data_IF_287967956954
#
_entry.id   IF_287967956954
#
_cell.length_a   1.000
_cell.length_b   1.000
_cell.length_c   1.000
_cell.angle_alpha   90.00
_cell.angle_beta   90.00
_cell.angle_gamma   90.00
#
_symmetry.space_group_name_H-M   'P 1'
#
loop_
_entity.id
_entity.type
_entity.pdbx_description
1 polymer ?
#
# COMPACT_ATOMS: atom_id res chain seq x y z
N UNK A 1 15.11 -5.02 -1.26
CA UNK A 1 14.44 -3.67 -1.60
C UNK A 1 15.05 -2.58 -1.38
N UNK A 2 15.67 -1.49 -1.66
CA UNK A 2 16.07 0.13 -0.87
C UNK A 2 14.84 0.48 -0.77
N UNK A 3 14.79 1.77 0.01
CA UNK A 3 13.43 2.53 0.36
C UNK A 3 12.83 3.28 -1.16
N UNK A 4 14.37 3.81 -1.77
CA UNK A 4 14.35 4.58 -3.35
C UNK A 4 13.89 3.00 -4.04
N UNK A 5 14.10 1.48 -4.43
CA UNK A 5 13.39 1.48 -5.24
C UNK A 5 12.11 0.73 -4.92
N UNK A 6 11.34 0.77 -3.60
CA UNK A 6 10.24 0.48 -3.09
C UNK A 6 9.37 1.84 -3.36
N UNK A 7 9.87 3.08 -3.24
CA UNK A 7 9.23 4.06 -3.79
C UNK A 7 9.14 3.95 -5.66
N UNK A 8 10.01 3.87 -6.35
CA UNK A 8 9.66 3.89 -7.48
C UNK A 8 9.16 2.53 -8.22
N UNK A 9 9.06 1.54 -7.70
CA UNK A 9 8.17 0.45 -7.83
C UNK A 9 7.03 1.18 -7.62
N UNK A 10 6.24 1.50 -6.41
CA UNK A 10 5.01 2.59 -6.78
C UNK A 10 4.52 3.45 -8.03
N UNK A 11 5.48 4.00 -8.13
CA UNK A 11 5.37 4.95 -8.76
C UNK A 11 5.57 4.55 -10.10
N UNK A 12 6.02 3.73 -10.82
CA UNK A 12 6.16 3.00 -11.83
C UNK A 12 4.78 2.22 -12.33
N UNK A 13 4.56 1.50 -11.43
CA UNK A 13 2.98 0.72 -11.54
C UNK A 13 2.23 1.53 -11.70
N UNK A 14 2.10 3.43 -11.62
CA UNK A 14 1.01 3.86 -11.99
C UNK A 14 0.93 4.70 -13.49
N UNK A 15 2.07 4.40 -14.47
CA UNK A 15 2.20 5.01 -15.05
C UNK A 15 1.28 4.56 -16.12
N UNK A 16 1.17 5.22 -17.32
CA UNK A 16 -0.39 5.39 -18.14
C UNK A 16 -1.69 5.16 -17.14
N UNK A 17 -1.56 5.78 -16.01
CA UNK A 17 -3.06 6.37 -15.28
C UNK A 17 -3.50 7.81 -15.88
N UNK A 18 -4.82 7.97 -16.39
CA UNK A 18 -5.33 9.22 -16.94
C UNK A 18 -6.51 9.08 -15.54
N UNK A 19 -6.36 10.63 -15.45
CA UNK A 19 -7.58 11.36 -14.93
C UNK A 19 -8.83 10.80 -15.05
N UNK A 20 -9.73 11.17 -14.18
CA UNK A 20 -11.13 11.08 -14.97
C UNK A 20 -11.97 12.05 -14.83
N UNK A 21 -13.02 11.56 -15.64
CA UNK A 21 -13.73 13.43 -16.01
C UNK A 21 -14.64 12.94 -14.85
N UNK A 22 -15.26 11.91 -13.86
CA UNK A 22 -15.97 12.12 -12.63
C UNK A 22 -15.60 11.31 -11.64
N UNK A 23 -15.87 11.56 -10.51
CA UNK A 23 -15.46 10.56 -9.24
C UNK A 23 -16.17 8.84 -9.42
N UNK A 24 -15.81 8.46 -10.64
CA UNK A 24 -15.94 7.29 -10.89
C UNK A 24 -15.24 6.21 -11.55
N UNK A 25 -15.01 5.05 -11.37
CA UNK A 25 -13.99 3.88 -12.26
C UNK A 25 -12.17 4.77 -11.79
N UNK A 26 -12.53 4.91 -11.19
CA UNK A 26 -11.06 5.92 -10.28
C UNK A 26 -9.56 4.91 -10.36
N UNK A 27 -9.76 3.33 -9.94
CA UNK A 27 -9.20 2.40 -9.57
C UNK A 27 -8.86 1.71 -11.16
N UNK A 28 -9.40 2.01 -12.37
CA UNK A 28 -8.91 1.38 -13.46
C UNK A 28 -7.69 2.33 -14.02
N UNK A 29 -7.08 1.83 -14.86
CA UNK A 29 -5.82 2.99 -15.20
C UNK A 29 -6.65 3.79 -16.36
N UNK A 30 -7.34 3.58 -17.09
CA UNK A 30 -8.13 4.40 -18.31
C UNK A 30 -9.48 4.73 -18.56
N UNK A 31 -10.19 4.09 -18.04
CA UNK A 31 -12.00 3.92 -17.99
C UNK A 31 -11.74 5.20 -17.44
N UNK A 32 -13.03 6.09 -17.75
CA UNK A 32 -13.37 7.14 -17.48
C UNK A 32 -12.85 8.23 -17.36
N UNK A 33 -11.99 8.55 -19.00
CA UNK A 33 -10.46 9.25 -19.09
C UNK A 33 -11.52 10.57 -19.32
N UNK A 34 -10.88 12.06 -18.89
CA UNK A 34 -11.32 13.27 -18.60
C UNK A 34 -10.20 14.03 -18.06
N UNK A 35 -10.72 16.14 -17.94
CA UNK A 35 -9.88 16.59 -17.62
C UNK A 35 -9.85 17.12 -16.60
N UNK A 36 -11.22 16.80 -15.42
CA UNK A 36 -11.47 17.28 -14.17
C UNK A 36 -11.13 16.87 -12.94
N UNK A 37 -9.87 16.54 -13.18
CA UNK A 37 -9.15 16.07 -11.97
C UNK A 37 -9.39 14.83 -10.81
N UNK A 38 -10.23 14.47 -11.19
CA UNK A 38 -10.89 13.05 -10.38
C UNK A 38 -9.69 12.10 -10.57
N UNK A 39 -9.02 11.63 -9.57
CA UNK A 39 -8.58 10.86 -9.60
C UNK A 39 -8.04 9.87 -7.89
N UNK A 40 -7.93 8.55 -8.20
CA UNK A 40 -7.41 7.47 -6.75
C UNK A 40 -7.04 8.35 -6.14
N UNK A 41 -5.61 8.87 -6.42
CA UNK A 41 -4.85 9.53 -4.94
C UNK A 41 -5.52 10.38 -4.18
N UNK A 42 -6.21 11.04 -4.96
CA UNK A 42 -6.71 12.60 -4.07
C UNK A 42 -7.55 11.70 -3.19
N UNK A 43 -8.71 10.98 -3.88
CA UNK A 43 -9.32 9.92 -3.11
C UNK A 43 -8.78 9.10 -1.77
N UNK A 44 -7.91 8.31 -2.03
CA UNK A 44 -7.26 7.71 -0.84
C UNK A 44 -6.96 8.55 -0.24
N UNK A 45 -5.78 9.51 -0.41
CA UNK A 45 -5.70 10.99 0.52
C UNK A 45 -6.98 11.55 1.30
N UNK A 46 -7.96 11.48 0.67
CA UNK A 46 -8.93 12.06 1.50
C UNK A 46 -9.80 11.63 1.95
N UNK A 47 -9.95 10.03 1.84
CA UNK A 47 -10.66 9.21 2.63
C UNK A 47 -9.43 9.20 4.14
N UNK A 48 -8.12 9.31 4.37
CA UNK A 48 -7.12 9.31 4.82
C UNK A 48 -7.55 10.21 6.35
N UNK A 49 -7.91 11.96 5.48
CA UNK A 49 -8.46 13.12 6.63
C UNK A 49 -7.92 13.43 7.04
N UNK A 50 -6.70 13.18 7.58
CA UNK A 50 -5.60 14.24 7.74
C UNK A 50 -4.62 14.44 6.71
N UNK A 51 -4.51 14.16 6.07
CA UNK A 51 -3.09 14.35 5.07
C UNK A 51 -2.91 16.19 4.74
N UNK A 52 -3.95 16.75 4.02
CA UNK A 52 -4.48 17.99 4.12
C UNK A 52 -5.48 18.30 4.48
N UNK A 53 -5.41 19.83 4.81
CA UNK A 53 -6.00 20.54 5.29
C UNK A 53 -7.85 20.77 4.58
N UNK A 54 -8.13 19.78 4.02
CA UNK A 54 -9.73 19.42 3.46
C UNK A 54 -9.29 18.74 2.47
N UNK A 55 -10.32 18.10 1.63
CA UNK A 55 -10.77 17.24 0.56
C UNK A 55 -10.11 17.97 -0.92
N UNK A 56 -9.35 17.14 -1.82
CA UNK A 56 -8.42 17.74 -2.97
C UNK A 56 -8.90 16.97 -4.19
N UNK A 57 -9.78 15.74 -3.91
CA UNK A 57 -10.36 15.20 -5.17
C UNK A 57 -11.02 16.34 -5.95
N UNK A 58 -10.38 16.13 -7.24
CA UNK A 58 -11.01 17.34 -8.30
C UNK A 58 -10.06 18.39 -8.32
N UNK A 59 -9.29 18.65 -7.93
CA UNK A 59 -8.22 19.76 -8.02
C UNK A 59 -6.86 19.04 -8.26
N UNK A 60 -5.83 20.14 -8.89
CA UNK A 60 -4.51 19.69 -9.75
C UNK A 60 -3.68 18.98 -8.88
N UNK A 61 -3.12 17.72 -9.25
CA UNK A 61 -3.16 16.24 -8.24
C UNK A 61 -1.08 15.62 -8.55
N UNK A 62 -0.66 16.89 -8.68
CA UNK A 62 0.80 16.51 -9.22
C UNK A 62 1.85 15.94 -8.19
N UNK A 63 1.23 16.94 -6.60
CA UNK A 63 1.96 16.86 -5.72
C UNK A 63 1.08 15.47 -4.74
N UNK A 64 0.00 15.43 -5.01
CA UNK A 64 -1.01 14.37 -4.61
C UNK A 64 -0.25 13.01 -5.17
N UNK A 65 -0.02 12.77 -6.15
CA UNK A 65 0.43 11.66 -6.82
C UNK A 65 1.83 11.12 -6.05
N UNK A 66 2.17 12.30 -5.82
CA UNK A 66 3.85 12.21 -4.95
C UNK A 66 3.22 11.89 -3.97
N UNK A 67 2.84 12.41 -2.79
CA UNK A 67 2.38 12.17 -1.69
C UNK A 67 1.84 10.22 -1.31
N UNK A 68 0.76 10.45 -2.57
CA UNK A 68 0.48 9.38 -2.38
C UNK A 68 0.81 7.88 -2.69
N UNK A 69 2.24 8.32 -3.36
CA UNK A 69 3.53 6.85 -3.56
C UNK A 69 4.24 7.24 -2.29
N UNK A 70 4.16 8.06 -1.41
CA UNK A 70 5.21 8.38 -0.33
C UNK A 70 4.26 7.07 0.95
N UNK A 71 2.81 7.75 0.62
CA UNK A 71 1.96 6.78 2.07
C UNK A 71 1.64 5.55 1.60
N UNK A 72 1.63 5.25 0.64
CA UNK A 72 1.06 4.00 -0.21
C UNK A 72 1.92 3.18 0.20
N UNK A 73 3.83 3.42 -0.14
CA UNK A 73 4.86 2.83 -0.20
C UNK A 73 5.12 2.32 1.40
N UNK A 74 4.71 3.69 2.19
CA UNK A 74 5.63 3.27 3.74
C UNK A 74 4.29 3.27 4.97
N UNK A 75 3.47 3.79 4.56
CA UNK A 75 2.34 3.97 5.58
C UNK A 75 2.38 5.65 6.03
N UNK A 76 0.85 5.82 6.44
CA UNK A 76 0.85 7.29 6.81
C UNK A 76 2.00 8.21 8.03
N UNK A 77 2.33 8.03 8.96
CA UNK A 77 3.08 8.64 9.24
C UNK A 77 4.81 8.57 8.71
N UNK A 78 5.42 7.36 8.18
CA UNK A 78 6.45 7.42 7.55
C UNK A 78 6.52 8.34 6.47
N UNK A 79 5.51 7.88 5.71
CA UNK A 79 5.21 9.11 4.16
C UNK A 79 4.94 10.32 4.94
N UNK A 80 4.48 10.84 5.48
CA UNK A 80 4.32 12.38 6.03
C UNK A 80 6.09 13.09 6.66
N UNK A 81 6.41 11.96 7.39
CA UNK A 81 7.81 12.46 8.04
C UNK A 81 9.06 12.58 6.64
N UNK A 82 8.81 11.62 6.04
CA UNK A 82 9.97 11.89 4.21
C UNK A 82 9.19 12.99 3.30
N UNK A 83 8.38 13.50 3.38
CA UNK A 83 7.43 14.11 2.35
C UNK A 83 8.05 15.73 3.25
N UNK A 84 8.65 15.71 4.81
CA UNK A 84 8.65 16.77 5.90
C UNK A 84 7.25 17.42 5.74
N UNK A 85 5.69 16.65 5.33
CA UNK A 85 4.51 17.01 5.59
C UNK A 85 4.24 17.24 7.03
N UNK A 86 3.70 18.46 7.42
CA UNK A 86 2.61 18.82 8.77
C UNK A 86 1.10 18.11 8.15
N UNK A 87 0.66 17.31 9.59
CA UNK A 87 -0.84 16.21 9.52
C UNK A 87 -1.61 18.05 8.63
N UNK A 88 -2.32 17.50 8.05
CA UNK A 88 -3.91 18.47 7.66
C UNK A 88 -2.83 20.27 7.02
N UNK A 89 -1.51 19.83 6.05
CA UNK A 89 -0.77 20.67 5.75
C UNK A 89 -1.47 21.00 4.30
N UNK A 90 -0.67 21.61 3.59
CA UNK A 90 -0.79 22.56 2.34
C UNK A 90 -0.10 21.83 1.36
N UNK A 91 0.52 20.90 1.42
CA UNK A 91 1.85 20.14 0.69
C UNK A 91 0.88 19.59 -0.54
N UNK A 92 -0.93 19.39 -0.59
CA UNK A 92 -1.62 18.74 -2.11
C UNK A 92 -0.70 20.21 -3.19
N UNK A 93 -0.36 21.51 -2.55
CA UNK A 93 0.25 22.44 -3.12
C UNK A 93 1.74 22.31 -3.74
N UNK A 94 2.20 22.35 -4.94
CA UNK A 94 3.81 22.19 -4.98
C UNK A 94 4.61 23.51 -3.83
N UNK A 95 4.33 24.96 -4.25
CA UNK A 95 4.65 25.55 -3.28
C UNK A 95 5.21 25.31 -1.51
N UNK A 96 3.96 24.62 -1.23
CA UNK A 96 4.14 23.95 0.20
C UNK A 96 4.91 23.08 0.31
N UNK A 97 4.88 22.09 -0.46
CA UNK A 97 5.71 20.33 -0.45
C UNK A 97 7.22 21.05 -0.66
N UNK A 98 7.47 22.56 -1.48
CA UNK A 98 9.14 22.54 -1.59
C UNK A 98 9.17 23.91 -0.70
N UNK A 99 8.35 24.23 0.22
CA UNK A 99 8.56 24.86 1.58
C UNK A 99 8.93 23.78 2.89
N UNK A 100 7.96 22.82 2.84
CA UNK A 100 8.77 21.73 3.79
C UNK A 100 9.96 21.16 3.81
N UNK A 101 10.26 21.07 2.66
CA UNK A 101 11.44 20.17 2.31
C UNK A 101 12.65 21.28 2.77
N UNK A 102 12.41 22.54 2.46
CA UNK A 102 13.52 23.64 2.57
C UNK A 102 13.41 23.84 4.50
N UNK A 103 12.17 24.11 4.86
CA UNK A 103 12.15 24.17 6.28
C UNK A 103 13.26 22.35 6.92
N UNK A 104 13.00 21.88 6.20
CA UNK A 104 14.10 20.41 7.16
C UNK A 104 15.14 20.84 6.53
N UNK A 105 15.60 21.64 6.03
CA UNK A 105 17.40 21.60 5.16
C UNK A 105 17.26 20.43 4.07
N UNK A 106 16.56 19.76 3.82
CA UNK A 106 16.08 18.72 3.20
C UNK A 106 15.95 18.84 1.09
N UNK A 107 15.72 20.56 1.17
CA UNK A 107 15.57 21.31 -0.16
C UNK A 107 16.96 21.50 -0.65
N UNK A 108 17.09 20.73 -1.99
CA UNK A 108 18.99 20.84 -2.03
C UNK A 108 18.75 21.72 -4.06
N UNK A 109 19.06 22.23 -4.31
CA UNK A 109 19.49 23.30 -5.82
C UNK A 109 19.81 22.26 -7.09
N UNK A 110 20.58 21.43 -6.61
CA UNK A 110 21.36 20.76 -7.63
C UNK A 110 21.84 18.85 -7.25
N UNK A 111 22.34 18.39 -7.52
CA UNK A 111 23.01 17.62 -7.30
C UNK A 111 21.56 16.06 -7.24
N UNK A 112 20.62 16.22 -8.34
CA UNK A 112 19.38 14.97 -7.98
C UNK A 112 19.85 13.64 -7.76
N UNK A 113 18.83 13.39 -7.41
CA UNK A 113 19.48 11.69 -6.32
C UNK A 113 17.91 11.18 -6.51
N UNK A 114 18.01 9.39 -7.65
CA UNK A 114 16.97 8.78 -7.41
C UNK A 114 16.03 8.74 -6.27
N UNK A 115 14.88 9.20 -6.06
CA UNK A 115 13.71 9.22 -4.78
C UNK A 115 13.55 10.48 -4.30
N UNK A 116 14.50 11.57 -5.26
CA UNK A 116 14.15 12.51 -4.97
C UNK A 116 12.69 13.04 -5.42
N UNK A 117 11.74 13.98 -4.47
CA UNK A 117 11.24 15.21 -5.19
C UNK A 117 11.36 16.08 -6.16
N UNK A 118 11.50 16.07 -7.62
CA UNK A 118 11.62 17.61 -8.49
C UNK A 118 10.64 18.59 -8.06
N UNK A 119 11.23 19.50 -8.39
CA UNK A 119 10.01 21.08 -8.40
C UNK A 119 10.22 21.58 -9.58
N UNK A 120 9.07 22.20 -10.26
CA UNK A 120 9.40 23.11 -11.00
C UNK A 120 8.92 24.07 -11.13
N UNK A 121 9.54 25.10 -11.15
CA UNK A 121 8.80 27.02 -11.29
C UNK A 121 7.44 26.97 -12.15
N UNK A 122 6.93 28.07 -11.44
CA UNK A 122 5.80 28.74 -12.15
C UNK A 122 5.60 30.46 -11.56
N UNK A 123 6.01 31.28 -12.01
CA UNK A 123 6.10 32.82 -11.68
C UNK A 123 7.59 32.45 -10.06
N UNK A 124 6.71 32.90 -9.07
CA UNK A 124 8.29 33.09 -7.86
C UNK A 124 7.76 31.74 -7.35
N UNK A 125 6.61 30.91 -7.48
CA UNK A 125 6.83 30.16 -7.04
C UNK A 125 6.90 28.19 -7.67
N UNK A 126 6.32 27.08 -7.02
CA UNK A 126 6.10 26.17 -7.43
C UNK A 126 5.04 25.78 -8.20
N UNK A 127 5.34 25.48 -9.73
CA UNK A 127 3.80 24.74 -10.04
C UNK A 127 3.82 23.44 -10.48
N UNK A 128 4.51 22.30 -10.48
CA UNK A 128 5.03 21.23 -10.94
C UNK A 128 5.52 20.29 -10.20
N UNK A 129 5.80 19.09 -9.86
CA UNK A 129 6.47 18.20 -9.45
C UNK A 129 6.47 16.53 -9.57
N UNK A 130 7.32 15.90 -9.49
CA UNK A 130 7.71 14.32 -9.66
C UNK A 130 8.37 13.87 -8.71
N UNK A 131 8.90 12.96 -8.93
CA UNK A 131 9.55 11.82 -8.46
C UNK A 131 10.67 11.63 -10.04
N UNK A 132 11.90 11.53 -9.12
CA UNK A 132 13.33 11.41 -10.03
C UNK A 132 13.39 9.73 -9.88
N UNK A 133 13.00 9.64 -11.32
CA UNK A 133 13.69 7.80 -11.14
C UNK A 133 15.06 7.65 -11.60
N UNK A 134 15.88 8.06 -12.28
CA UNK A 134 17.53 8.01 -12.25
C UNK A 134 18.44 9.42 -12.89
N UNK A 135 19.51 9.20 -12.66
CA UNK A 135 20.32 10.48 -13.51
C UNK A 135 21.21 9.75 -14.18
N UNK A 136 21.33 10.35 -15.70
CA UNK A 136 22.53 9.94 -16.04
C UNK A 136 22.34 10.44 -17.57
N UNK A 137 23.58 10.84 -18.14
CA UNK A 137 23.49 11.43 -19.39
C UNK A 137 23.81 12.89 -19.79
N UNK A 138 23.59 13.33 -18.70
CA UNK A 138 23.44 15.05 -18.16
C UNK A 138 22.10 15.32 -18.18
N UNK A 139 21.15 14.33 -17.56
CA UNK A 139 19.33 14.47 -17.66
C UNK A 139 19.16 13.56 -16.37
N UNK A 140 18.02 14.30 -15.77
CA UNK A 140 17.42 13.91 -14.93
C UNK A 140 15.91 13.37 -15.42
N UNK A 141 15.70 12.10 -14.96
CA UNK A 141 14.62 11.44 -15.56
C UNK A 141 13.70 11.24 -14.37
N UNK A 142 12.12 11.24 -14.60
CA UNK A 142 11.25 11.65 -13.88
C UNK A 142 9.99 10.53 -13.98
N UNK A 143 9.22 10.41 -12.90
CA UNK A 143 7.78 9.88 -12.95
C UNK A 143 7.06 10.91 -12.34
N UNK A 144 6.09 11.68 -13.13
CA UNK A 144 5.13 12.82 -13.28
C UNK A 144 3.80 12.01 -12.85
N UNK A 145 3.30 12.62 -12.13
CA UNK A 145 1.41 12.26 -12.30
C UNK A 145 1.06 14.36 -12.89
N UNK A 146 0.22 14.33 -13.14
CA UNK A 146 -1.18 15.36 -13.86
C UNK A 146 0.01 16.23 -14.90
N UNK A 147 0.29 15.29 -15.59
CA UNK A 147 1.34 15.42 -16.89
C UNK A 147 0.88 15.44 -17.93
N UNK A 148 1.88 15.02 -19.11
CA UNK A 148 1.15 14.19 -20.61
C UNK A 148 2.65 13.85 -21.17
N UNK A 149 2.65 13.37 -22.30
CA UNK A 149 3.58 12.82 -23.25
C UNK A 149 4.37 13.48 -24.04
N UNK A 150 3.79 14.65 -23.82
CA UNK A 150 4.20 16.61 -24.58
C UNK A 150 5.61 16.41 -23.96
N UNK A 151 6.59 16.77 -24.90
CA UNK A 151 7.67 16.90 -24.18
C UNK A 151 7.89 18.58 -23.50
N UNK A 152 8.69 18.24 -22.21
CA UNK A 152 9.07 19.60 -21.13
C UNK A 152 8.33 19.74 -20.11
N UNK A 153 7.69 20.71 -19.27
CA UNK A 153 7.55 20.76 -18.25
C UNK A 153 5.24 20.85 -18.52
N UNK A 154 4.92 19.93 -18.58
CA UNK A 154 3.23 19.91 -18.52
C UNK A 154 2.29 20.10 -17.30
N UNK A 155 1.89 21.11 -16.77
CA UNK A 155 1.12 20.94 -15.59
C UNK A 155 -0.47 20.65 -16.19
N UNK A 156 -1.25 20.04 -15.40
CA UNK A 156 -2.26 19.76 -15.76
C UNK A 156 -2.40 18.84 -17.40
N UNK A 157 -1.52 17.66 -17.82
CA UNK A 157 -1.74 16.90 -18.35
C UNK A 157 -2.54 15.92 -18.17
N UNK A 158 -2.95 15.46 -17.57
CA UNK A 158 -3.99 14.56 -16.93
C UNK A 158 -3.46 12.77 -17.28
N UNK A 159 -2.39 12.68 -17.03
CA UNK A 159 -1.90 11.58 -16.96
C UNK A 159 -0.70 11.17 -15.78
N UNK A 160 -0.15 10.02 -16.00
CA UNK A 160 1.44 9.58 -15.11
C UNK A 160 2.21 9.24 -15.97
N UNK A 161 2.99 10.07 -16.51
CA UNK A 161 4.42 9.61 -17.50
C UNK A 161 5.78 9.85 -17.12
N UNK A 162 6.42 9.63 -17.99
CA UNK A 162 7.69 9.37 -18.02
C UNK A 162 7.78 10.54 -18.52
N UNK A 163 9.33 11.54 -17.74
CA UNK A 163 9.82 12.64 -18.84
C UNK A 163 11.25 12.72 -18.73
N UNK A 164 11.79 13.64 -18.93
CA UNK A 164 13.29 13.55 -18.52
C UNK A 164 13.43 15.21 -19.26
N UNK A 165 14.72 15.95 -18.56
CA UNK A 165 15.03 16.98 -18.50
C UNK A 165 16.48 17.47 -18.31
N UNK A 166 17.14 18.31 -19.03
CA UNK A 166 18.78 18.56 -18.91
C UNK A 166 18.95 19.02 -17.20
N UNK A 167 19.43 19.05 -16.63
CA UNK A 167 20.36 19.01 -15.37
C UNK A 167 20.26 20.32 -15.09
N UNK A 168 20.17 21.88 -16.16
CA UNK A 168 20.11 22.45 -16.05
C UNK A 168 18.84 23.28 -16.88
N UNK A 169 18.02 22.40 -16.59
CA UNK A 169 16.81 22.73 -17.61
C UNK A 169 16.07 24.09 -16.52
N UNK A 170 16.13 25.39 -17.08
CA UNK A 170 15.97 26.56 -16.41
C UNK A 170 14.52 26.90 -15.60
N UNK A 171 13.40 25.74 -15.49
CA UNK A 171 12.29 25.70 -15.12
C UNK A 171 12.39 25.17 -13.70
N UNK A 172 13.84 23.98 -13.87
CA UNK A 172 13.99 22.98 -12.84
C UNK A 172 14.00 24.16 -11.37
N UNK A 173 13.11 24.26 -9.94
CA UNK A 173 13.24 25.17 -8.49
C UNK A 173 14.21 24.13 -8.38
N UNK A 174 14.39 22.79 -7.83
CA UNK A 174 15.22 22.36 -7.08
C UNK A 174 14.30 20.79 -6.24
N UNK A 175 14.89 20.12 -5.72
CA UNK A 175 14.86 18.99 -5.62
C UNK A 175 14.13 18.58 -3.96
N UNK A 176 13.44 18.22 -3.28
CA UNK A 176 13.18 17.60 -2.01
C UNK A 176 13.22 16.28 -1.89
N UNK A 177 14.77 16.77 -1.00
CA UNK A 177 15.06 14.87 -0.46
C UNK A 177 15.09 14.49 0.71
N UNK A 178 14.11 13.41 0.73
CA UNK A 178 13.59 11.94 1.93
C UNK A 178 14.71 12.15 2.62
N UNK A 179 14.86 11.70 4.36
CA UNK A 179 15.78 11.60 4.58
C UNK A 179 15.67 9.73 5.29
N UNK A 180 16.24 9.21 4.17
CA UNK A 180 16.03 7.80 3.67
C UNK A 180 16.23 6.89 4.69
N UNK A 181 17.32 7.54 5.83
CA UNK A 181 17.59 6.79 6.97
C UNK A 181 16.26 6.34 8.42
N UNK A 182 15.27 6.78 7.96
CA UNK A 182 14.19 7.13 8.73
C UNK A 182 13.45 5.63 8.45
N UNK A 183 13.62 5.36 7.06
CA UNK A 183 13.41 4.22 6.53
C UNK A 183 13.91 2.85 7.41
N UNK A 184 13.45 1.97 8.06
CA UNK A 184 14.02 0.93 8.78
C UNK A 184 14.41 0.33 7.36
N UNK A 185 15.91 -0.45 7.68
CA UNK A 185 16.68 -1.47 6.55
C UNK A 185 16.04 -2.76 6.95
N UNK A 186 14.73 -3.14 5.90
CA UNK A 186 14.39 -4.07 5.78
C UNK A 186 15.42 -4.44 4.73
N UNK A 187 16.76 -5.18 5.02
CA UNK A 187 17.34 -6.17 4.56
C UNK A 187 17.32 -7.92 5.01
N UNK A 188 16.39 -7.39 6.13
CA UNK A 188 16.25 -8.64 6.34
C UNK A 188 14.66 -8.62 6.02
N UNK A 189 14.02 -9.55 5.12
CA UNK A 189 12.77 -9.85 4.14
C UNK A 189 11.71 -9.64 5.37
N UNK A 190 10.70 -9.77 5.14
CA UNK A 190 9.58 -9.53 5.35
C UNK A 190 8.79 -11.41 5.81
N UNK A 191 10.17 -12.07 6.35
CA UNK A 191 9.98 -13.22 7.25
C UNK A 191 8.86 -13.14 8.40
N UNK A 192 8.53 -12.30 8.62
CA UNK A 192 7.74 -11.53 9.80
C UNK A 192 6.13 -12.17 9.40
N UNK A 193 6.32 -12.92 8.48
CA UNK A 193 4.79 -13.55 8.21
C UNK A 193 5.62 -14.50 6.85
N UNK A 194 6.02 -14.99 7.31
CA UNK A 194 7.16 -16.83 6.46
C UNK A 194 6.00 -17.51 7.04
N UNK A 195 5.92 -18.88 6.45
CA UNK A 195 4.59 -19.80 6.76
C UNK A 195 5.08 -20.23 8.14
N UNK A 196 6.28 -20.01 8.29
CA UNK A 196 6.33 -20.44 9.71
C UNK A 196 5.94 -20.00 11.11
N UNK A 197 5.94 -18.64 10.69
CA UNK A 197 4.94 -17.90 12.09
C UNK A 197 4.27 -18.04 11.33
N UNK A 198 2.81 -18.18 10.61
CA UNK A 198 1.42 -18.47 10.73
C UNK A 198 1.63 -19.35 10.59
N UNK A 199 2.49 -20.48 11.00
CA UNK A 199 1.84 -22.35 11.26
C UNK A 199 2.56 -21.84 12.85
N UNK A 200 3.06 -21.06 13.59
CA UNK A 200 3.20 -21.15 14.56
C UNK A 200 1.75 -20.59 15.79
N UNK A 201 1.54 -19.53 15.04
CA UNK A 201 0.24 -18.84 15.56
C UNK A 201 -1.27 -19.53 15.29
N UNK A 202 -1.06 -20.41 14.14
CA UNK A 202 -2.22 -21.14 13.77
C UNK A 202 -2.12 -22.04 14.51
N UNK A 203 -1.22 -23.13 15.13
CA UNK A 203 -0.78 -23.91 16.13
C UNK A 203 -1.22 -23.49 17.27
N UNK A 204 -0.82 -22.03 17.66
CA UNK A 204 -1.61 -21.58 18.99
C UNK A 204 -3.08 -21.31 19.15
N UNK A 205 -3.77 -20.53 18.13
CA UNK A 205 -4.88 -20.87 18.03
C UNK A 205 -5.68 -21.96 17.84
N UNK A 206 -5.10 -23.26 17.32
CA UNK A 206 -5.97 -24.43 17.24
C UNK A 206 -5.66 -25.21 18.79
N UNK A 207 -4.46 -24.97 19.71
CA UNK A 207 -4.06 -25.42 20.76
C UNK A 207 -5.67 -25.01 21.46
N UNK A 208 -5.99 -23.87 21.07
CA UNK A 208 -7.68 -23.05 22.49
C UNK A 208 -8.92 -23.62 22.03
N UNK A 209 -8.60 -23.91 20.80
CA UNK A 209 -9.85 -24.72 20.03
C UNK A 209 -10.26 -26.12 20.15
N UNK A 210 -9.07 -26.75 20.62
CA UNK A 210 -8.89 -27.93 21.08
C UNK A 210 -9.64 -28.41 22.15
N UNK A 211 -10.28 -27.49 23.18
CA UNK A 211 -10.56 -27.78 24.37
C UNK A 211 -12.20 -28.64 24.19
N UNK A 212 -13.05 -28.42 25.14
CA UNK A 212 -14.49 -29.57 24.95
C UNK A 212 -15.61 -28.80 24.82
N UNK A 213 -14.87 -27.15 24.32
CA UNK A 213 -16.25 -25.92 24.42
C UNK A 213 -16.88 -25.96 23.16
N UNK A 214 -18.34 -26.13 23.06
CA UNK A 214 -19.17 -25.95 21.95
C UNK A 214 -20.39 -24.83 22.63
N UNK A 215 -21.06 -25.02 21.13
CA UNK A 215 -22.36 -24.39 21.56
C UNK A 215 -23.64 -25.31 22.48
N UNK A 216 -24.21 -25.18 22.58
CA UNK A 216 -25.84 -25.75 23.21
C UNK A 216 -26.45 -26.75 22.15
N UNK A 217 -27.07 -26.28 21.02
CA UNK A 217 -27.50 -26.60 19.81
C UNK A 217 -26.94 -28.02 19.52
N UNK A 218 -25.58 -28.16 19.59
CA UNK A 218 -25.49 -29.44 19.21
C UNK A 218 -25.31 -30.56 20.22
N UNK A 219 -25.34 -30.66 21.33
CA UNK A 219 -25.36 -31.34 22.72
C UNK A 219 -25.87 -32.68 22.35
N UNK A 220 -26.69 -32.75 21.96
CA UNK A 220 -27.51 -34.29 21.78
C UNK A 220 -26.75 -34.77 20.67
N UNK A 221 -26.14 -34.13 19.74
CA UNK A 221 -25.54 -35.02 18.48
C UNK A 221 -24.06 -35.59 19.02
N UNK A 222 -23.29 -34.41 19.73
CA UNK A 222 -22.15 -34.43 20.09
C UNK A 222 -22.25 -35.71 21.43
N UNK A 223 -23.12 -35.72 22.25
CA UNK A 223 -23.02 -37.05 23.35
C UNK A 223 -23.43 -38.61 22.14
N UNK A 224 -24.46 -38.21 21.45
CA UNK A 224 -24.37 -39.70 20.58
C UNK A 224 -23.55 -39.60 19.99
N UNK A 225 -22.49 -39.03 18.99
CA UNK A 225 -21.26 -39.27 18.69
C UNK A 225 -20.29 -39.97 19.27
N UNK A 226 -20.38 -39.10 20.64
CA UNK A 226 -19.13 -39.69 21.36
C UNK A 226 -19.50 -41.26 22.28
N UNK A 227 -20.56 -41.49 22.62
CA UNK A 227 -21.48 -42.57 23.23
C UNK A 227 -21.48 -44.19 22.46
N UNK A 228 -21.10 -43.47 20.97
CA UNK A 228 -21.11 -44.63 19.65
C UNK A 228 -19.98 -44.94 19.18
N UNK A 229 -19.01 -44.28 19.85
CA UNK A 229 -17.40 -43.99 19.33
C UNK A 229 -17.44 -43.58 18.21
N UNK A 230 -18.31 -42.38 17.74
CA UNK A 230 -18.12 -42.53 16.33
C UNK A 230 -17.23 -41.43 16.12
N UNK A 231 -16.65 -40.49 16.86
CA UNK A 231 -16.11 -39.62 17.20
C UNK A 231 -14.71 -39.71 18.57
N UNK A 232 -14.07 -39.56 18.31
CA UNK A 232 -12.94 -41.03 19.43
C UNK A 232 -11.69 -39.16 20.11
N UNK A 233 -12.63 -38.27 20.01
CA UNK A 233 -11.27 -36.77 19.98
C UNK A 233 -9.58 -37.23 18.85
N UNK A 234 -9.03 -36.09 19.44
CA UNK A 234 -7.95 -36.09 18.85
C UNK A 234 -6.71 -35.89 19.90
N UNK A 235 -6.51 -36.51 21.02
CA UNK A 235 -5.95 -37.19 21.92
C UNK A 235 -5.78 -38.59 22.78
N UNK A 236 -4.50 -38.46 23.06
CA UNK A 236 -4.04 -40.09 23.06
C UNK A 236 -4.45 -40.40 24.97
N UNK A 237 -4.90 -39.06 25.05
CA UNK A 237 -4.83 -39.46 26.12
C UNK A 237 -5.69 -39.27 27.32
N UNK A 238 -6.75 -37.85 27.12
CA UNK A 238 -8.47 -37.77 27.50
C UNK A 238 -9.35 -37.22 26.41
N UNK A 239 -10.20 -37.72 26.01
CA UNK A 239 -11.48 -37.06 25.37
C UNK A 239 -11.22 -35.55 25.02
N UNK A 240 -10.75 -34.99 23.96
CA UNK A 240 -11.01 -33.70 23.36
C UNK A 240 -11.77 -33.98 21.89
N UNK A 241 -13.24 -33.15 22.19
CA UNK A 241 -13.66 -33.81 21.09
C UNK A 241 -13.23 -32.20 20.35
N UNK A 242 -12.80 -31.53 20.48
CA UNK A 242 -12.17 -30.74 19.62
C UNK A 242 -13.11 -29.60 18.44
N UNK A 243 -14.51 -29.48 19.60
CA UNK A 243 -16.13 -29.48 19.04
C UNK A 243 -15.78 -28.31 18.06
N UNK A 244 -15.21 -27.17 18.23
CA UNK A 244 -14.93 -25.75 17.32
C UNK A 244 -13.75 -25.92 16.26
N UNK A 245 -12.83 -26.99 16.53
CA UNK A 245 -11.66 -26.98 15.93
C UNK A 245 -11.94 -27.19 14.13
N UNK A 246 -10.92 -27.10 13.44
CA UNK A 246 -11.46 -27.23 11.83
C UNK A 246 -10.82 -28.86 11.87
N UNK A 247 -12.21 -29.39 11.38
CA UNK A 247 -12.18 -30.63 10.59
C UNK A 247 -11.07 -30.98 9.56
N UNK A 248 -10.00 -31.68 9.77
CA UNK A 248 -9.32 -32.28 8.67
C UNK A 248 -9.66 -33.16 7.88
N UNK A 249 -9.39 -33.45 6.34
CA UNK A 249 -9.67 -34.68 5.89
C UNK A 249 -9.73 -35.92 5.94
N UNK A 250 -8.28 -36.09 6.88
CA UNK A 250 -8.15 -37.38 7.54
C UNK A 250 -9.09 -37.87 8.38
N UNK A 251 -9.44 -36.84 10.25
CA UNK A 251 -10.47 -36.88 10.84
C UNK A 251 -11.98 -37.19 9.73
N UNK A 252 -12.45 -36.51 8.97
CA UNK A 252 -13.55 -36.97 8.05
C UNK A 252 -13.39 -38.05 7.60
N UNK A 253 -12.31 -38.88 7.19
CA UNK A 253 -12.22 -40.11 6.28
C UNK A 253 -12.77 -40.94 7.67
N UNK A 254 -11.58 -40.69 8.44
CA UNK A 254 -12.12 -41.42 9.80
C UNK A 254 -13.69 -41.79 10.54
N UNK A 255 -13.93 -40.90 10.05
CA UNK A 255 -15.14 -40.43 10.82
C UNK A 255 -16.63 -41.14 10.18
N UNK A 256 -16.30 -40.91 8.60
CA UNK A 256 -17.19 -41.21 7.59
C UNK A 256 -16.83 -42.98 7.63
N UNK A 257 -15.51 -43.60 7.86
CA UNK A 257 -15.37 -45.10 7.57
C UNK A 257 -16.19 -45.96 9.07
N UNK A 258 -15.69 -45.27 10.35
CA UNK A 258 -16.41 -45.75 11.37
C UNK A 258 -17.92 -45.82 11.39
N UNK A 259 -18.35 -44.85 10.89
CA UNK A 259 -20.01 -44.63 10.52
C UNK A 259 -20.37 -45.81 9.33
N UNK A 260 -19.75 -45.85 8.82
CA UNK A 260 -20.02 -47.12 7.46
C UNK A 260 -19.73 -48.62 8.50
N UNK A 261 -19.17 -48.38 9.19
CA UNK A 261 -18.91 -49.77 10.35
C UNK A 261 -20.32 -49.49 11.04
N UNK A 262 -20.72 -48.84 11.50
CA UNK A 262 -21.63 -48.97 12.66
C UNK A 262 -22.77 -49.17 11.27
N UNK A 263 -23.07 -48.85 10.60
CA UNK A 263 -24.20 -49.13 8.92
C UNK A 263 -24.17 -50.53 8.72
N UNK A 264 -22.91 -51.69 8.67
CA UNK A 264 -22.63 -52.85 8.13
C UNK A 264 -21.83 -52.22 6.34
N UNK A 265 -21.69 -51.23 6.16
CA UNK A 265 -21.31 -50.95 5.36
C UNK A 265 -19.78 -50.81 4.48
N UNK A 266 -18.79 -51.20 5.86
CA UNK A 266 -17.19 -51.19 5.66
C UNK A 266 -16.93 -52.51 6.52
#
# INVERSE_FOLDING_TARGET
>A
MTAVEMLLKTARAEIGYLEKNSNSQLDDKTANAGYNNWTKYARDLDKIGTVYNGPKNGYAWCDMFVDWCFITTFGLDLGMKLLCQPYKGAGAGCTYSAQYYRNNGQFHANNPQPGDQIFFKDGDGMGHTGIVEKVEGGKVYTIEGNTSSAAGVVANGGSVNRKSYNLNYSKIGGYGRPNWSLVPNTTEEDDDMDVKRFKELWREMRSELQDNDAGTWSEEAREWAKSTGLVAGTSDKEFNGAWEDLLTREQLVTVLYRFAKMIGQA
#
